data_IF_774524959125
#
_entry.id   IF_774524959125
#
_cell.length_a   1.000
_cell.length_b   1.000
_cell.length_c   1.000
_cell.angle_alpha   90.00
_cell.angle_beta   90.00
_cell.angle_gamma   90.00
#
_symmetry.space_group_name_H-M   'P 1'
#
loop_
_entity.id
_entity.type
_entity.pdbx_description
1 polymer ?
#
# COMPACT_ATOMS: atom_id res chain seq x y z
N UNK A 1 -51.86 9.06 25.38
CA UNK A 1 -51.22 9.20 24.41
C UNK A 1 -51.08 7.97 23.39
N UNK A 2 -51.14 7.98 22.00
CA UNK A 2 -51.32 9.08 20.70
C UNK A 2 -51.44 8.42 19.53
N UNK A 3 -52.27 7.39 18.75
CA UNK A 3 -52.30 7.06 17.63
C UNK A 3 -51.04 6.31 16.58
N UNK A 4 -51.87 5.57 16.37
CA UNK A 4 -51.90 4.47 14.52
C UNK A 4 -51.43 6.26 13.51
N UNK A 5 -50.90 5.83 13.02
CA UNK A 5 -51.45 6.13 11.02
C UNK A 5 -50.25 5.87 10.04
N UNK A 6 -50.17 4.52 9.40
CA UNK A 6 -50.59 4.57 7.88
C UNK A 6 -49.41 5.45 6.96
N UNK A 7 -48.84 4.55 6.01
CA UNK A 7 -47.99 5.05 5.21
C UNK A 7 -48.46 5.83 3.57
N UNK A 8 -47.51 6.27 3.15
CA UNK A 8 -47.53 6.56 1.73
C UNK A 8 -45.91 6.75 1.18
N UNK A 9 -46.07 5.51 0.40
CA UNK A 9 -44.54 5.65 -0.96
C UNK A 9 -45.72 6.61 -2.07
N UNK A 10 -44.96 7.44 -2.29
CA UNK A 10 -45.18 8.75 -2.95
C UNK A 10 -44.21 8.36 -4.42
N UNK A 11 -44.97 7.55 -5.44
CA UNK A 11 -44.34 7.93 -7.06
C UNK A 11 -44.25 9.26 -7.29
N UNK A 12 -43.74 9.36 -7.48
CA UNK A 12 -43.55 10.65 -8.56
C UNK A 12 -42.88 10.67 -10.26
N UNK A 13 -43.96 10.58 -10.96
CA UNK A 13 -43.30 10.52 -12.36
C UNK A 13 -43.89 11.57 -12.78
N UNK A 14 -42.96 11.98 -13.71
CA UNK A 14 -42.66 13.63 -14.30
C UNK A 14 -41.07 13.76 -14.22
N UNK A 15 -40.06 14.48 -15.22
CA UNK A 15 -40.58 14.69 -16.68
C UNK A 15 -39.38 15.73 -17.41
N UNK A 16 -38.90 15.18 -18.51
CA UNK A 16 -37.89 15.68 -19.53
C UNK A 16 -37.16 16.34 -18.98
N UNK A 17 -36.35 16.45 -18.82
CA UNK A 17 -34.66 17.54 -19.16
C UNK A 17 -33.85 17.82 -18.04
N UNK A 18 -32.62 17.00 -17.88
CA UNK A 18 -31.53 17.70 -17.85
C UNK A 18 -30.37 16.19 -18.05
N UNK A 19 -29.58 16.89 -18.78
CA UNK A 19 -28.32 16.65 -19.72
C UNK A 19 -27.52 15.76 -17.93
N UNK A 20 -27.55 14.93 -16.97
CA UNK A 20 -26.53 14.82 -16.46
C UNK A 20 -25.40 15.10 -16.70
N UNK A 21 -24.66 16.19 -16.39
CA UNK A 21 -22.83 15.70 -16.32
C UNK A 21 -22.79 15.15 -15.32
N UNK A 22 -22.72 14.22 -15.56
CA UNK A 22 -21.95 12.79 -14.70
C UNK A 22 -20.93 13.39 -13.98
N UNK A 23 -20.72 14.02 -12.57
CA UNK A 23 -19.86 14.72 -12.00
C UNK A 23 -19.16 13.75 -11.41
N UNK A 24 -18.12 13.16 -11.53
CA UNK A 24 -16.60 12.67 -11.41
C UNK A 24 -16.61 12.98 -10.33
N UNK A 25 -17.56 12.26 -8.89
CA UNK A 25 -17.10 12.47 -7.61
C UNK A 25 -15.62 11.45 -7.58
N UNK A 26 -14.58 12.26 -8.13
CA UNK A 26 -13.46 11.66 -7.61
C UNK A 26 -13.60 11.30 -6.17
N UNK A 27 -13.64 10.01 -6.08
CA UNK A 27 -13.65 9.01 -4.38
C UNK A 27 -12.78 10.10 -3.36
N UNK A 28 -12.93 11.00 -2.63
CA UNK A 28 -11.95 11.59 -1.61
C UNK A 28 -11.42 10.29 -1.50
N UNK A 29 -10.01 10.36 -1.74
CA UNK A 29 -8.70 9.34 -1.58
C UNK A 29 -8.34 9.33 0.38
N UNK A 30 -9.49 8.34 0.65
CA UNK A 30 -8.89 8.37 2.27
C UNK A 30 -7.89 8.47 2.42
N UNK A 31 -7.91 9.53 2.91
CA UNK A 31 -6.36 10.19 3.72
C UNK A 31 -5.60 9.24 4.65
N UNK A 32 -4.58 8.70 4.03
CA UNK A 32 -3.70 7.86 5.22
C UNK A 32 -4.13 8.54 6.59
N UNK A 33 -4.28 7.91 7.51
CA UNK A 33 -4.36 8.65 8.94
C UNK A 33 -3.18 9.76 9.01
N UNK A 34 -3.72 11.00 8.72
CA UNK A 34 -2.52 11.84 8.84
C UNK A 34 -2.29 12.06 10.26
N UNK A 35 -1.43 11.62 10.67
CA UNK A 35 -1.10 12.14 12.18
C UNK A 35 -0.12 13.12 12.06
N UNK A 36 -0.36 14.39 12.09
CA UNK A 36 0.35 15.61 12.36
C UNK A 36 0.73 15.07 14.01
N UNK A 37 2.23 15.45 14.26
CA UNK A 37 2.75 15.07 15.30
C UNK A 37 4.52 14.99 15.16
N UNK A 38 4.62 16.08 16.00
CA UNK A 38 6.11 15.92 16.72
C UNK A 38 6.53 14.34 17.88
N UNK A 39 6.11 13.45 17.73
CA UNK A 39 6.19 12.38 17.95
C UNK A 39 7.65 11.46 18.24
N UNK A 40 8.48 10.44 19.07
CA UNK A 40 9.42 9.88 18.12
C UNK A 40 8.46 8.26 17.94
N UNK A 41 8.00 8.21 17.13
CA UNK A 41 7.74 7.09 16.06
C UNK A 41 6.85 5.76 16.73
N UNK A 42 5.66 5.86 16.70
CA UNK A 42 4.51 5.37 15.67
C UNK A 42 4.97 5.26 14.40
N UNK A 43 5.59 4.01 13.99
CA UNK A 43 6.37 3.61 12.40
C UNK A 43 5.65 4.02 11.07
N UNK A 44 5.97 5.45 11.11
CA UNK A 44 6.02 5.75 9.58
C UNK A 44 5.42 5.03 8.48
N UNK A 45 4.36 5.18 7.67
CA UNK A 45 4.28 4.54 6.17
C UNK A 45 5.36 4.19 5.12
N UNK A 46 5.58 3.55 4.58
CA UNK A 46 6.45 3.50 3.34
C UNK A 46 5.58 3.16 2.52
N UNK A 47 5.60 3.55 1.24
CA UNK A 47 5.08 3.67 0.37
C UNK A 47 5.31 3.41 -1.54
N UNK A 48 4.82 2.39 -2.36
CA UNK A 48 5.89 2.43 -3.62
C UNK A 48 4.72 2.70 -4.28
N UNK A 49 4.37 3.08 -5.66
CA UNK A 49 3.44 3.38 -6.66
C UNK A 49 4.04 2.04 -7.14
N UNK A 50 3.00 1.19 -7.56
CA UNK A 50 3.32 -0.14 -8.49
C UNK A 50 2.12 -0.58 -9.87
N UNK A 51 3.00 -0.43 -10.81
CA UNK A 51 1.70 -0.45 -11.93
C UNK A 51 0.84 -1.36 -12.11
N UNK A 52 -0.27 -1.31 -12.69
CA UNK A 52 -1.84 -1.89 -12.54
C UNK A 52 -2.78 -1.84 -11.50
N UNK A 53 -3.92 -2.13 -11.46
CA UNK A 53 -5.40 -1.97 -10.50
C UNK A 53 -4.90 -2.72 -9.58
N UNK A 54 -5.26 -2.58 -8.11
CA UNK A 54 -4.95 -3.29 -6.32
C UNK A 54 -5.21 -4.62 -7.12
N UNK A 55 -6.06 -5.25 -7.20
CA UNK A 55 -6.29 -6.73 -7.53
C UNK A 55 -5.55 -7.44 -8.16
N UNK A 56 -4.74 -6.71 -8.67
CA UNK A 56 -3.19 -7.19 -9.70
C UNK A 56 -2.29 -7.64 -8.76
N UNK A 57 -2.18 -6.42 -8.30
CA UNK A 57 -1.11 -6.19 -7.16
C UNK A 57 -1.04 -6.92 -6.11
N UNK A 58 -2.20 -6.96 -4.73
CA UNK A 58 -2.85 -7.72 -4.07
C UNK A 58 -4.17 -9.10 -4.32
N UNK A 59 -3.85 -9.80 -5.45
CA UNK A 59 -4.61 -10.69 -6.19
C UNK A 59 -5.70 -11.63 -4.36
N UNK A 60 -6.72 -11.39 -4.03
CA UNK A 60 -7.69 -11.62 -3.02
C UNK A 60 -6.90 -11.35 -1.81
N UNK A 61 -6.12 -10.54 -1.44
CA UNK A 61 -5.47 -10.11 -0.55
C UNK A 61 -4.01 -10.77 0.04
N UNK A 62 -3.52 -11.29 -1.01
CA UNK A 62 -2.63 -12.41 -0.63
C UNK A 62 -1.17 -11.59 -0.92
N UNK A 63 -0.24 -11.46 -0.72
CA UNK A 63 0.99 -10.61 -0.14
C UNK A 63 1.67 -10.83 -1.31
N UNK A 64 2.66 -10.18 -2.11
CA UNK A 64 3.69 -10.16 -3.00
C UNK A 64 4.46 -10.93 -1.93
N UNK A 65 5.36 -11.89 -2.58
CA UNK A 65 7.05 -11.89 -2.85
C UNK A 65 7.73 -10.35 -3.13
N UNK A 66 8.77 -9.67 -1.98
CA UNK A 66 9.05 -10.27 -0.74
C UNK A 66 8.23 -10.28 0.65
N UNK A 67 7.45 -9.19 0.27
CA UNK A 67 6.57 -8.40 1.74
C UNK A 67 6.35 -9.75 2.13
N UNK A 68 5.66 -10.78 1.69
CA UNK A 68 4.87 -12.25 2.50
C UNK A 68 5.60 -12.69 3.70
N UNK A 69 6.83 -12.36 3.78
CA UNK A 69 7.78 -12.90 4.72
C UNK A 69 7.77 -11.80 6.03
N UNK A 70 7.57 -10.91 5.74
CA UNK A 70 7.04 -9.80 7.13
C UNK A 70 5.03 -9.79 7.19
N UNK A 71 4.92 -10.75 7.10
CA UNK A 71 3.10 -11.17 7.47
C UNK A 71 3.25 -11.27 8.69
N UNK A 72 2.42 -11.01 9.15
CA UNK A 72 2.47 -10.65 10.96
C UNK A 72 3.11 -9.73 11.49
N UNK A 73 4.28 -9.34 11.12
CA UNK A 73 5.51 -8.07 11.21
C UNK A 73 4.67 -6.60 10.84
N UNK A 74 4.02 -6.54 10.03
CA UNK A 74 3.53 -5.75 9.19
C UNK A 74 2.92 -5.07 9.16
N UNK A 75 1.65 -4.09 8.89
CA UNK A 75 0.35 -3.59 8.28
C UNK A 75 0.97 -3.29 6.56
N UNK A 76 -0.04 -3.79 5.83
CA UNK A 76 0.02 -4.05 4.16
C UNK A 76 -1.49 -3.32 3.94
N UNK A 77 -1.50 -2.41 3.00
CA UNK A 77 -2.72 -1.65 2.50
C UNK A 77 -2.28 -1.55 1.34
N UNK A 78 -2.81 -1.59 0.18
CA UNK A 78 -3.05 -1.48 -1.31
C UNK A 78 -4.39 -0.15 -1.59
N UNK A 79 -3.96 0.58 -2.43
CA UNK A 79 -5.29 1.57 -2.87
C UNK A 79 -5.38 2.08 -4.53
N UNK A 80 -6.04 2.55 -5.32
CA UNK A 80 -5.48 2.89 -6.36
C UNK A 80 -4.94 4.32 -6.49
N UNK A 81 -3.05 4.26 -7.16
CA UNK A 81 -2.76 5.41 -6.98
C UNK A 81 -3.38 6.97 -7.48
N UNK A 82 -2.74 8.08 -6.94
CA UNK A 82 -3.47 9.26 -7.63
C UNK A 82 -2.95 9.47 -9.10
N UNK A 83 -3.99 10.28 -9.84
CA UNK A 83 -4.06 10.54 -11.43
C UNK A 83 -3.84 8.92 -12.02
N UNK A 84 -4.07 7.82 -11.47
CA UNK A 84 -4.39 6.74 -12.34
C UNK A 84 -3.10 5.96 -12.40
N UNK A 85 -2.33 6.33 -11.88
CA UNK A 85 -0.64 5.85 -11.84
C UNK A 85 -0.38 4.35 -11.49
N UNK A 86 -1.54 3.60 -11.08
CA UNK A 86 -1.73 2.54 -10.89
C UNK A 86 -2.14 2.10 -9.22
N UNK A 87 -1.73 1.52 -8.37
CA UNK A 87 -1.81 1.14 -7.23
C UNK A 87 -0.53 1.52 -6.16
N UNK A 88 -0.51 2.54 -5.21
CA UNK A 88 -0.23 2.42 -3.97
C UNK A 88 0.05 1.43 -3.01
N UNK A 89 1.15 0.78 -2.67
CA UNK A 89 0.90 -0.09 -1.98
C UNK A 89 2.12 0.12 -0.89
N UNK A 90 1.57 0.45 0.28
CA UNK A 90 1.55 0.84 1.81
C UNK A 90 1.89 -0.47 2.63
N UNK A 91 3.53 -0.11 3.34
CA UNK A 91 3.21 -1.02 4.76
C UNK A 91 4.10 -0.06 5.98
N UNK A 92 3.50 -0.51 6.89
CA UNK A 92 4.58 -0.21 8.43
C UNK A 92 4.97 -1.19 9.27
N UNK A 93 5.58 -1.05 10.20
CA UNK A 93 5.53 -2.00 11.06
C UNK A 93 4.60 -1.48 12.20
N UNK A 94 3.72 -2.87 12.57
CA UNK A 94 2.92 -2.97 13.38
C UNK A 94 3.71 -2.67 15.00
N UNK A 95 2.84 -1.82 15.92
CA UNK A 95 3.37 -1.15 16.76
C UNK A 95 4.28 -2.10 18.32
N UNK A 96 3.22 -3.05 18.25
CA UNK A 96 3.93 -3.91 19.72
C UNK A 96 4.18 -5.52 18.83
N UNK A 97 4.73 -5.52 17.46
CA UNK A 97 5.13 -6.93 16.85
C UNK A 97 6.26 -7.25 17.38
N UNK A 98 6.77 -8.28 16.91
CA UNK A 98 7.73 -9.29 17.11
C UNK A 98 8.96 -8.29 16.52
N UNK A 99 10.40 -8.49 16.71
CA UNK A 99 11.11 -7.64 15.73
C UNK A 99 11.07 -8.39 14.30
N UNK A 100 11.49 -7.28 12.87
CA UNK A 100 10.94 -7.98 12.06
C UNK A 100 12.12 -9.33 11.85
N UNK A 101 11.57 -10.43 10.77
CA UNK A 101 12.12 -11.97 11.11
C UNK A 101 13.45 -11.81 10.37
N UNK A 102 14.79 -12.05 10.90
CA UNK A 102 15.79 -12.93 9.51
C UNK A 102 16.97 -11.59 10.44
N UNK A 103 18.37 -12.29 9.31
CA UNK A 103 19.80 -11.65 9.31
C UNK A 103 19.60 -10.03 8.84
N UNK A 104 18.02 -9.85 8.15
CA UNK A 104 18.23 -8.69 7.49
C UNK A 104 17.93 -7.70 8.62
N UNK A 105 16.84 -7.84 10.00
CA UNK A 105 16.83 -7.41 11.07
C UNK A 105 18.04 -6.61 11.47
N UNK A 106 18.83 -7.59 11.88
CA UNK A 106 20.37 -7.19 12.36
C UNK A 106 20.90 -6.40 11.88
N UNK A 107 20.88 -6.43 10.12
CA UNK A 107 21.86 -5.21 9.22
C UNK A 107 21.59 -4.08 9.06
N UNK A 108 19.39 -3.76 9.25
CA UNK A 108 19.40 -2.82 9.11
C UNK A 108 19.19 -1.75 10.05
N UNK A 109 19.66 -2.35 11.61
CA UNK A 109 20.01 -1.25 12.84
C UNK A 109 18.37 -1.19 13.28
N UNK A 110 18.37 -0.11 13.86
CA UNK A 110 17.06 0.32 14.54
C UNK A 110 16.00 1.29 13.84
N UNK A 111 16.40 1.58 12.52
CA UNK A 111 15.30 1.69 11.27
C UNK A 111 14.65 0.36 10.41
N UNK A 112 13.36 -0.07 11.53
CA UNK A 112 12.91 -1.14 10.68
C UNK A 112 12.44 -0.55 9.36
N UNK A 113 11.91 0.96 9.23
CA UNK A 113 11.53 1.33 7.72
C UNK A 113 12.27 1.20 6.51
N UNK A 114 13.97 0.41 7.10
CA UNK A 114 14.74 0.71 5.94
C UNK A 114 14.14 -1.05 5.01
N UNK A 115 14.22 -1.70 5.79
CA UNK A 115 13.85 -3.28 5.42
C UNK A 115 12.46 -3.52 4.94
N UNK A 116 11.16 -2.58 5.37
CA UNK A 116 9.98 -2.54 4.61
C UNK A 116 10.20 -1.77 2.74
N UNK A 117 10.94 -0.67 3.32
CA UNK A 117 11.23 0.03 2.27
C UNK A 117 11.56 -0.83 1.33
N UNK A 118 12.79 -1.33 1.37
CA UNK A 118 13.89 -2.75 0.59
C UNK A 118 12.48 -3.52 0.33
N UNK A 119 12.05 -3.99 0.73
CA UNK A 119 10.87 -4.99 0.35
C UNK A 119 9.77 -4.73 -0.41
N UNK A 120 9.02 -3.61 -0.19
CA UNK A 120 8.33 -2.93 -1.10
C UNK A 120 8.58 -2.46 -2.44
N UNK A 121 10.31 -2.00 -2.98
CA UNK A 121 10.11 -1.89 -4.13
C UNK A 121 11.10 -3.40 -4.87
N UNK A 122 11.38 -4.31 -3.74
CA UNK A 122 12.14 -5.34 -4.68
C UNK A 122 10.17 -5.94 -5.61
N UNK A 123 8.85 -5.84 -4.17
CA UNK A 123 8.02 -6.64 -4.67
C UNK A 123 7.23 -5.43 -6.06
N UNK A 124 7.59 -4.23 -5.82
CA UNK A 124 7.34 -3.18 -7.45
C UNK A 124 8.05 -4.09 -8.53
N UNK A 125 9.22 -4.42 -8.49
CA UNK A 125 10.29 -4.79 -9.44
C UNK A 125 9.54 -6.02 -9.73
N UNK A 126 9.68 -6.97 -8.63
CA UNK A 126 8.87 -8.13 -9.45
C UNK A 126 7.29 -8.49 -9.90
N UNK A 127 6.75 -7.49 -9.59
CA UNK A 127 5.49 -7.28 -10.54
C UNK A 127 5.58 -6.06 -11.37
N UNK A 128 6.14 -5.36 -11.94
CA UNK A 128 6.72 -4.94 -12.94
C UNK A 128 7.42 -5.25 -14.04
N UNK A 129 8.74 -6.15 -13.66
CA UNK A 129 9.70 -6.43 -14.64
C UNK A 129 9.82 -7.74 -14.50
N UNK A 130 9.24 -8.71 -13.46
CA UNK A 130 9.63 -9.94 -12.71
C UNK A 130 10.67 -10.65 -12.43
N UNK A 131 11.52 -9.28 -12.09
CA UNK A 131 12.86 -9.70 -11.76
C UNK A 131 13.21 -8.34 -10.70
N UNK A 132 13.86 -8.50 -9.61
CA UNK A 132 14.83 -7.77 -9.05
C UNK A 132 16.17 -7.07 -9.72
N UNK A 133 16.22 -6.00 -9.61
CA UNK A 133 17.84 -5.60 -10.09
C UNK A 133 18.82 -5.81 -8.91
N UNK A 134 19.38 -6.07 -9.13
CA UNK A 134 20.98 -6.21 -8.45
C UNK A 134 21.50 -5.15 -8.58
N UNK A 135 22.58 -4.12 -7.70
CA UNK A 135 23.63 -3.59 -8.02
C UNK A 135 24.88 -4.24 -8.85
N UNK A 136 25.16 -4.31 -9.70
CA UNK A 136 26.42 -4.36 -9.90
C UNK A 136 27.39 -4.67 -9.03
N UNK A 137 28.25 -5.70 -8.90
CA UNK A 137 29.62 -5.67 -8.17
C UNK A 137 30.43 -4.63 -8.20
N UNK A 138 30.90 -3.73 -7.16
CA UNK A 138 31.62 -3.02 -7.88
C UNK A 138 33.19 -4.03 -8.14
N UNK A 139 34.22 -3.63 -8.52
CA UNK A 139 35.29 -4.31 -8.87
C UNK A 139 35.98 -5.01 -7.76
N UNK A 140 35.76 -4.23 -6.81
CA UNK A 140 36.64 -4.45 -5.27
C UNK A 140 35.51 -5.55 -4.44
N UNK A 141 34.56 -5.71 -4.93
CA UNK A 141 33.77 -6.90 -4.78
C UNK A 141 33.71 -8.42 -5.33
N UNK A 142 35.13 -8.03 -6.56
CA UNK A 142 35.04 -9.30 -6.88
C UNK A 142 36.20 -10.11 -6.27
N UNK A 143 36.67 -10.88 -5.99
CA UNK A 143 37.52 -11.75 -5.19
C UNK A 143 38.55 -11.75 -6.50
N UNK A 144 39.78 -10.95 -5.75
CA UNK A 144 40.95 -10.92 -6.95
C UNK A 144 41.12 -11.96 -7.39
N UNK A 145 41.00 -11.63 -9.13
CA UNK A 145 41.63 -13.05 -9.85
C UNK A 145 43.55 -13.15 -9.58
N UNK A 146 43.49 -14.39 -8.85
CA UNK A 146 44.86 -14.57 -8.23
C UNK A 146 45.45 -14.53 -9.98
N UNK A 147 46.71 -13.90 -9.83
CA UNK A 147 47.52 -14.04 -11.24
C UNK A 147 48.37 -15.04 -10.47
#
# INVERSE_FOLDING_TARGET
MGRLTRGTIALAVGGVGATAVRALVVPRHRSWPRVAGTDPRPARWQVVTVAGPPEAVLPEGRWPEPLRRLDGAVELHARPAPGGRGTELAARPLGDSPPLPGLAAHLVGDDPGLLIRQALREAKQLAETGEVLRADRSRLDRPGAAG
#
